data_IF_826817464608
#
_entry.id   IF_826817464608
#
_cell.length_a   1.000
_cell.length_b   1.000
_cell.length_c   1.000
_cell.angle_alpha   90.00
_cell.angle_beta   90.00
_cell.angle_gamma   90.00
#
_symmetry.space_group_name_H-M   'P 1'
#
loop_
_entity.id
_entity.type
_entity.pdbx_description
1 polymer ?
#
# COMPACT_ATOMS: atom_id res chain seq x y z
N UNK A 1 -6.00 2.73 10.04
CA UNK A 1 -5.49 4.31 10.34
C UNK A 1 -5.14 4.36 11.83
N UNK A 2 -4.23 5.58 12.04
CA UNK A 2 -4.11 6.13 13.16
C UNK A 2 -4.11 8.02 12.65
N UNK A 3 -4.91 8.72 13.82
CA UNK A 3 -5.03 9.67 14.21
C UNK A 3 -4.15 10.90 13.97
N UNK A 4 -2.53 10.52 13.83
CA UNK A 4 -1.62 11.78 13.47
C UNK A 4 -0.24 11.39 12.95
N UNK A 5 0.29 11.71 12.71
CA UNK A 5 2.16 11.19 12.21
C UNK A 5 2.71 10.51 13.14
N UNK A 6 2.94 9.37 13.11
CA UNK A 6 3.76 8.53 13.77
C UNK A 6 5.35 8.96 13.39
N UNK A 7 6.46 8.80 14.68
CA UNK A 7 7.41 9.41 14.70
C UNK A 7 8.48 8.60 15.67
N UNK A 8 9.39 8.42 14.67
CA UNK A 8 10.84 7.78 15.32
C UNK A 8 10.54 5.80 14.91
N UNK A 9 11.34 4.99 14.92
CA UNK A 9 11.19 3.75 14.42
C UNK A 9 10.45 2.67 15.04
N UNK A 10 10.74 2.96 16.78
CA UNK A 10 9.81 2.19 17.56
C UNK A 10 8.86 2.27 17.44
N UNK A 11 7.17 3.75 17.38
CA UNK A 11 6.59 4.02 17.14
C UNK A 11 5.75 3.21 15.53
N UNK A 12 6.88 3.32 14.70
CA UNK A 12 6.23 3.00 13.38
C UNK A 12 6.50 1.55 13.46
N UNK A 13 7.24 0.72 13.97
CA UNK A 13 7.28 -0.62 14.26
C UNK A 13 6.15 -0.88 15.08
N UNK A 14 5.84 -0.57 15.68
CA UNK A 14 4.83 -0.70 17.05
C UNK A 14 3.38 -0.73 16.36
N UNK A 15 3.29 0.54 15.41
CA UNK A 15 2.03 0.22 14.22
C UNK A 15 2.36 -0.68 13.76
N UNK A 16 3.05 -1.15 12.88
CA UNK A 16 3.22 -2.38 11.64
C UNK A 16 2.92 -3.72 12.71
N UNK A 17 3.34 -3.63 13.80
CA UNK A 17 3.87 -5.26 14.93
C UNK A 17 1.68 -5.49 15.44
N UNK A 18 0.77 -4.24 15.81
CA UNK A 18 -0.27 -4.03 15.96
C UNK A 18 -1.07 -4.85 14.72
N UNK A 19 -0.84 -4.53 13.80
CA UNK A 19 -1.98 -4.69 12.65
C UNK A 19 -1.55 -5.85 12.30
N UNK A 20 -0.48 -6.70 12.64
CA UNK A 20 -0.17 -8.11 11.90
C UNK A 20 0.12 -8.23 10.52
N UNK A 21 0.14 -6.64 10.50
CA UNK A 21 1.22 -6.75 8.70
C UNK A 21 1.61 -7.92 7.68
N UNK A 22 2.51 -8.25 8.89
CA UNK A 22 3.86 -8.87 7.97
C UNK A 22 2.81 -10.19 7.86
N UNK A 23 1.64 -10.30 8.60
CA UNK A 23 0.89 -11.79 8.07
C UNK A 23 -0.15 -11.54 6.82
N UNK A 24 -1.08 -10.58 6.97
CA UNK A 24 -2.25 -9.92 6.19
C UNK A 24 -2.22 -8.64 5.06
N UNK A 25 -0.90 -8.55 5.23
CA UNK A 25 -0.46 -6.79 4.51
C UNK A 25 0.27 -7.94 3.25
N UNK A 26 -0.43 -7.39 1.74
CA UNK A 26 0.50 -7.42 0.59
C UNK A 26 0.13 -6.34 -0.13
N UNK A 27 2.01 -5.37 -0.54
CA UNK A 27 1.84 -3.92 -1.16
C UNK A 27 3.16 -4.38 -2.37
N UNK A 28 2.13 -4.92 -3.65
CA UNK A 28 3.15 -4.72 -4.86
C UNK A 28 3.40 -3.50 -5.61
N UNK A 29 4.47 -3.15 -6.07
CA UNK A 29 4.90 -2.04 -6.49
C UNK A 29 3.99 -1.79 -8.21
N UNK A 30 3.80 -0.93 -8.47
CA UNK A 30 3.10 -0.87 -9.36
C UNK A 30 4.33 -0.24 -10.64
N UNK A 31 4.51 0.86 -10.00
CA UNK A 31 5.90 1.92 -10.85
C UNK A 31 6.64 2.39 -9.70
N UNK A 32 7.73 3.16 -9.87
CA UNK A 32 8.45 3.59 -9.35
C UNK A 32 9.36 4.48 -9.63
N UNK A 33 9.57 5.87 -9.47
CA UNK A 33 10.40 6.83 -9.58
C UNK A 33 11.17 7.25 -8.78
N UNK A 34 12.18 7.70 -9.37
CA UNK A 34 13.48 8.00 -8.46
C UNK A 34 14.08 9.53 -8.60
N UNK A 35 13.50 10.52 -7.64
CA UNK A 35 14.63 11.47 -8.02
C UNK A 35 15.99 11.70 -8.67
N UNK A 36 16.19 12.61 -9.21
CA UNK A 36 17.92 12.62 -10.26
C UNK A 36 18.73 12.57 -8.95
N UNK A 37 18.24 13.23 -7.52
CA UNK A 37 19.76 13.11 -6.52
C UNK A 37 19.77 11.94 -5.77
N UNK A 38 18.74 10.82 -6.16
CA UNK A 38 18.96 10.36 -5.65
C UNK A 38 18.10 10.18 -3.95
N UNK A 39 17.53 11.00 -3.48
CA UNK A 39 17.17 11.63 -2.21
C UNK A 39 15.76 11.24 -1.87
N UNK A 40 15.04 11.10 -3.12
CA UNK A 40 13.59 10.57 -2.80
C UNK A 40 13.40 9.27 -3.79
N UNK A 41 12.06 9.17 -3.84
CA UNK A 41 11.51 8.18 -4.58
C UNK A 41 10.03 8.10 -4.46
N UNK A 42 9.01 8.57 -5.49
CA UNK A 42 7.80 7.63 -5.80
C UNK A 42 6.99 6.49 -6.13
N UNK A 43 6.58 6.13 -5.53
CA UNK A 43 6.00 4.59 -5.58
C UNK A 43 4.40 4.76 -5.77
N UNK A 44 3.45 4.21 -6.85
CA UNK A 44 2.71 4.19 -7.17
C UNK A 44 2.49 2.43 -6.76
N UNK A 45 1.44 2.08 -5.85
CA UNK A 45 0.88 0.87 -5.23
C UNK A 45 -0.08 0.20 -5.59
N UNK A 46 -0.64 -1.55 -5.45
CA UNK A 46 -1.22 -1.62 -4.73
C UNK A 46 -1.13 -1.84 -3.54
N UNK A 47 -2.46 -1.70 -2.62
CA UNK A 47 -2.51 -2.48 -1.27
C UNK A 47 -3.64 -3.87 -0.78
N UNK A 48 -3.09 -5.33 -0.10
CA UNK A 48 -4.09 -5.71 -0.14
C UNK A 48 -3.84 -6.36 1.36
N UNK A 49 -5.17 -5.90 2.11
CA UNK A 49 -5.07 -6.61 3.65
C UNK A 49 -5.93 -7.98 3.32
N UNK A 50 -5.63 -9.14 4.44
CA UNK A 50 -6.53 -9.87 4.25
C UNK A 50 -7.37 -9.94 5.69
N UNK A 51 -8.86 -10.11 5.73
CA UNK A 51 -9.93 -10.18 6.69
C UNK A 51 -9.84 -11.23 7.20
N UNK A 52 -9.57 -11.20 8.21
CA UNK A 52 -9.18 -12.09 8.83
C UNK A 52 -10.31 -12.31 10.25
N UNK A 53 -11.07 -11.08 9.97
CA UNK A 53 -12.23 -11.65 11.04
C UNK A 53 -13.58 -12.46 11.20
N UNK A 54 -13.57 -13.58 11.56
CA UNK A 54 -14.28 -15.18 11.20
C UNK A 54 -15.72 -14.90 11.70
N UNK A 55 -16.04 -13.82 11.83
CA UNK A 55 -17.86 -13.12 11.83
C UNK A 55 -18.11 -12.51 10.65
N UNK A 56 -17.16 -11.85 9.88
CA UNK A 56 -17.34 -11.25 8.37
C UNK A 56 -17.46 -12.33 7.48
N UNK A 57 -18.45 -12.14 6.65
CA UNK A 57 -18.96 -13.02 5.46
C UNK A 57 -17.62 -12.56 4.32
N UNK A 58 -17.26 -11.88 4.40
CA UNK A 58 -15.95 -12.08 3.69
C UNK A 58 -14.36 -12.70 4.07
N UNK A 59 -14.51 -13.36 5.26
CA UNK A 59 -13.33 -14.05 5.96
C UNK A 59 -12.54 -14.85 4.98
N UNK A 60 -11.12 -14.53 5.24
CA UNK A 60 -10.28 -14.85 3.92
C UNK A 60 -10.04 -14.12 3.14
N UNK A 61 -11.09 -13.66 2.26
CA UNK A 61 -10.57 -12.71 1.02
C UNK A 61 -10.32 -11.05 1.66
N UNK A 62 -9.66 -10.36 0.43
CA UNK A 62 -8.89 -9.05 0.49
C UNK A 62 -9.56 -8.18 0.33
N UNK A 63 -9.59 -7.22 1.36
CA UNK A 63 -9.72 -5.80 1.03
C UNK A 63 -8.18 -5.40 0.26
N UNK A 64 -9.07 -4.90 -1.05
CA UNK A 64 -7.58 -3.98 -2.27
C UNK A 64 -7.92 -2.54 -1.49
N UNK A 65 -6.76 -2.21 -1.90
CA UNK A 65 -6.59 -0.31 -2.07
C UNK A 65 -5.64 0.13 -3.42
N UNK A 66 -5.58 1.50 -3.41
CA UNK A 66 -4.48 2.16 -4.26
C UNK A 66 -3.92 3.32 -3.80
N UNK A 67 -3.01 3.52 -4.03
CA UNK A 67 -2.19 4.54 -3.58
C UNK A 67 -1.13 5.43 -4.32
N UNK A 68 0.20 5.81 -3.71
CA UNK A 68 0.98 6.27 -4.04
C UNK A 68 2.07 6.92 -2.34
N UNK A 69 3.39 6.27 -2.64
CA UNK A 69 3.95 6.70 -1.29
C UNK A 69 5.13 7.55 -1.91
N UNK A 70 5.58 8.82 -1.27
CA UNK A 70 6.81 10.02 -1.51
C UNK A 70 7.28 9.17 -0.18
N UNK A 71 9.00 8.70 -0.42
CA UNK A 71 10.11 8.50 0.57
C UNK A 71 10.82 9.71 0.13
N UNK A 72 11.79 10.03 1.38
CA UNK A 72 12.83 11.30 1.29
C UNK A 72 14.18 10.21 2.28
N UNK A 73 15.02 10.57 1.62
CA UNK A 73 16.39 9.34 2.08
C UNK A 73 17.50 10.15 2.90
N UNK A 74 17.98 9.93 3.45
CA UNK A 74 19.04 10.98 4.58
C UNK A 74 20.88 9.82 3.38
N UNK A 75 21.67 10.66 3.80
CA UNK A 75 23.32 10.63 2.84
C UNK A 75 23.21 8.79 3.22
N UNK A 76 22.95 8.21 4.57
CA UNK A 76 23.18 7.21 4.89
C UNK A 76 22.33 5.64 4.54
N UNK A 77 21.01 6.59 3.37
CA UNK A 77 20.24 5.94 2.69
C UNK A 77 19.38 5.02 3.31
N UNK A 78 18.89 5.75 4.71
CA UNK A 78 18.05 5.74 5.59
C UNK A 78 16.56 6.35 4.88
N UNK A 79 15.98 5.46 4.68
CA UNK A 79 14.05 6.35 4.97
C UNK A 79 14.17 7.22 6.00
N UNK A 80 13.87 8.86 5.99
CA UNK A 80 13.69 10.10 6.78
C UNK A 80 12.03 10.58 7.31
N UNK A 81 11.49 10.09 5.38
CA UNK A 81 10.04 10.74 5.73
C UNK A 81 9.32 9.64 4.83
N UNK A 82 8.19 9.23 5.21
CA UNK A 82 7.07 8.68 4.67
C UNK A 82 6.07 9.26 4.48
N UNK A 83 5.35 9.72 3.00
CA UNK A 83 4.06 10.33 3.20
C UNK A 83 3.30 9.00 1.85
N UNK A 84 2.07 8.85 2.91
CA UNK A 84 1.25 7.97 1.77
C UNK A 84 0.22 8.68 1.62
N UNK A 85 -0.32 8.76 0.39
CA UNK A 85 -1.57 8.87 -0.51
C UNK A 85 -2.55 8.05 -0.62
N UNK A 86 -3.15 7.31 0.47
CA UNK A 86 -4.14 6.13 0.29
C UNK A 86 -5.41 6.77 -0.48
N UNK A 87 -5.76 6.32 -1.63
CA UNK A 87 -6.91 6.90 -2.60
C UNK A 87 -8.20 6.26 -1.55
N UNK A 88 -8.46 5.45 -1.30
CA UNK A 88 -9.57 4.18 -0.62
C UNK A 88 -9.62 2.89 -1.07
N UNK A 89 -10.78 1.89 -0.41
CA UNK A 89 -10.44 0.65 -1.07
C UNK A 89 -11.33 1.13 -2.57
N UNK A 90 -10.66 -0.10 -2.95
CA UNK A 90 -11.17 -0.58 -4.58
C UNK A 90 -12.05 -1.91 -4.39
N UNK A 91 -12.25 -2.26 -3.15
CA UNK A 91 -13.12 -3.73 -3.18
C UNK A 91 -12.68 -4.90 -2.46
N UNK A 92 -13.50 -5.64 -2.48
CA UNK A 92 -13.16 -6.99 -1.98
C UNK A 92 -13.09 -8.10 -3.12
N UNK A 93 -12.08 -8.69 -2.69
CA UNK A 93 -11.58 -9.52 -4.21
C UNK A 93 -10.97 -10.93 -3.31
N UNK A 94 -10.98 -12.31 -3.98
CA UNK A 94 -11.38 -13.49 -3.40
C UNK A 94 -9.12 -13.91 -3.72
N UNK A 95 -8.59 -13.69 -4.27
CA UNK A 95 -7.58 -13.61 -4.47
C UNK A 95 -6.65 -12.43 -4.76
N UNK A 96 -5.81 -11.68 -4.03
CA UNK A 96 -4.77 -10.77 -4.10
C UNK A 96 -4.05 -11.00 -5.41
N UNK A 97 -3.34 -12.25 -5.73
CA UNK A 97 -2.40 -12.35 -6.58
C UNK A 97 -3.27 -12.40 -7.71
N UNK A 98 -4.59 -13.14 -8.08
CA UNK A 98 -4.97 -12.67 -9.36
C UNK A 98 -5.35 -11.48 -9.65
N UNK A 99 -6.20 -11.03 -8.76
CA UNK A 99 -6.33 -9.31 -9.09
C UNK A 99 -5.22 -8.49 -9.45
N UNK A 100 -4.24 -8.48 -8.87
CA UNK A 100 -2.61 -8.14 -9.08
C UNK A 100 -2.46 -8.20 -10.73
N UNK A 101 -2.30 -9.58 -11.27
CA UNK A 101 -1.81 -10.17 -12.22
C UNK A 101 -2.75 -9.43 -13.34
N UNK A 102 -4.19 -9.24 -13.23
CA UNK A 102 -5.34 -8.93 -14.11
C UNK A 102 -4.49 -7.37 -14.13
N UNK A 103 -4.64 -7.20 -13.38
CA UNK A 103 -4.60 -5.29 -13.01
C UNK A 103 -3.15 -5.10 -14.24
N UNK A 104 -2.01 -6.17 -13.63
CA UNK A 104 -0.79 -5.39 -14.55
C UNK A 104 -0.69 -5.89 -15.69
N UNK A 105 -2.03 -6.98 -16.40
CA UNK A 105 -2.22 -6.76 -17.70
C UNK A 105 -2.79 -5.70 -18.35
N UNK A 106 -3.42 -4.96 -17.74
CA UNK A 106 -4.51 -3.48 -18.37
C UNK A 106 -3.38 -2.67 -18.79
N UNK A 107 -3.87 -1.89 -19.69
CA UNK A 107 -3.25 -0.53 -20.19
C UNK A 107 -3.29 0.46 -19.14
N UNK A 108 -1.87 1.25 -19.14
CA UNK A 108 -2.02 2.46 -18.60
C UNK A 108 -3.06 3.33 -18.24
N UNK A 109 -4.08 3.70 -19.34
CA UNK A 109 -5.13 4.06 -19.67
C UNK A 109 -6.15 3.78 -18.53
N UNK A 110 -6.28 1.86 -18.78
CA UNK A 110 -7.59 1.50 -18.08
C UNK A 110 -6.80 1.71 -16.47
N UNK A 111 -5.58 1.91 -15.64
CA UNK A 111 -5.21 1.64 -14.54
C UNK A 111 -5.76 3.04 -13.55
N UNK A 112 -6.07 4.22 -14.69
CA UNK A 112 -6.25 5.80 -14.32
C UNK A 112 -7.61 5.99 -14.36
N UNK A 113 -8.33 4.91 -14.80
CA UNK A 113 -9.98 4.91 -14.49
C UNK A 113 -10.12 4.78 -13.58
N UNK A 114 -10.39 6.15 -12.81
CA UNK A 114 -11.16 6.42 -11.13
C UNK A 114 -12.68 6.18 -11.84
N UNK A 115 -12.58 4.68 -11.43
CA UNK A 115 -14.05 4.21 -11.16
C UNK A 115 -14.09 4.50 -9.91
N UNK A 116 -14.95 5.91 -9.39
CA UNK A 116 -15.16 6.08 -8.33
C UNK A 116 -16.49 5.66 -8.46
N UNK A 117 -16.89 5.00 -6.88
CA UNK A 117 -18.98 5.16 -7.29
C UNK A 117 -18.30 4.83 -5.39
#
# INVERSE_FOLDING_TARGET
NHDGTLRGKEEIRDFWVRGRVGLTLRVPVEEMYVAENHQGVAILWMAYSQIMEEDDENYGKWNSFEGMSRLEFNEAGEVTLEVDYHHGPQGIVDSWVEHWEKRRAMDWKELGAITGA
#
